data_IF_923532617960
#
_entry.id   IF_923532617960
#
_cell.length_a   1.000
_cell.length_b   1.000
_cell.length_c   1.000
_cell.angle_alpha   90.00
_cell.angle_beta   90.00
_cell.angle_gamma   90.00
#
_symmetry.space_group_name_H-M   'P 1'
#
loop_
_entity.id
_entity.type
_entity.pdbx_description
1 polymer ?
#
# COMPACT_ATOMS: atom_id res chain seq x y z
N UNK A 1 36.38 -57.45 33.60
CA UNK A 1 34.99 -57.58 34.04
C UNK A 1 34.33 -55.63 34.24
N UNK A 2 35.56 -54.62 33.55
CA UNK A 2 35.13 -53.70 33.51
C UNK A 2 34.74 -52.93 31.72
N UNK A 3 34.49 -53.72 31.14
CA UNK A 3 33.77 -53.60 29.57
C UNK A 3 32.43 -53.87 29.42
N UNK A 4 31.91 -54.33 30.77
CA UNK A 4 30.37 -55.04 30.33
C UNK A 4 29.54 -54.04 30.88
N UNK A 5 30.08 -53.26 31.72
CA UNK A 5 29.18 -51.97 32.18
C UNK A 5 28.95 -51.22 31.54
N UNK A 6 30.36 -50.61 30.39
CA UNK A 6 30.20 -49.43 29.78
C UNK A 6 29.03 -49.85 28.49
N UNK A 7 29.15 -51.22 27.86
CA UNK A 7 28.72 -51.49 26.77
C UNK A 7 26.58 -51.08 27.24
N UNK A 8 26.54 -51.72 28.15
CA UNK A 8 24.69 -51.29 28.81
C UNK A 8 24.43 -49.95 28.90
N UNK A 9 25.10 -48.84 29.67
CA UNK A 9 24.82 -47.45 29.48
C UNK A 9 24.70 -46.95 28.06
N UNK A 10 25.49 -47.69 27.12
CA UNK A 10 24.63 -47.05 25.55
C UNK A 10 24.39 -47.03 24.85
N UNK A 11 23.45 -48.48 25.38
CA UNK A 11 22.37 -49.08 24.79
C UNK A 11 21.19 -48.07 25.76
N UNK A 12 20.85 -47.59 26.80
CA UNK A 12 19.96 -46.34 27.34
C UNK A 12 19.92 -45.31 26.73
N UNK A 13 20.82 -45.01 26.03
CA UNK A 13 20.62 -43.63 25.13
C UNK A 13 20.09 -43.75 24.16
N UNK A 14 19.93 -44.98 23.40
CA UNK A 14 19.37 -45.01 22.30
C UNK A 14 17.83 -44.67 22.24
N UNK A 15 17.15 -45.16 23.58
CA UNK A 15 15.29 -45.13 23.75
C UNK A 15 14.68 -43.98 24.01
N UNK A 16 15.54 -42.88 23.20
CA UNK A 16 14.72 -41.88 23.84
C UNK A 16 14.33 -40.47 22.78
N UNK A 17 14.25 -41.39 21.63
CA UNK A 17 13.43 -40.45 20.31
C UNK A 17 12.18 -41.27 20.10
N UNK A 18 11.27 -41.50 21.54
CA UNK A 18 9.86 -41.54 21.04
C UNK A 18 8.91 -40.22 20.74
N UNK A 19 9.57 -39.46 19.57
CA UNK A 19 8.77 -38.22 18.92
C UNK A 19 7.80 -38.58 19.18
N UNK A 20 6.99 -37.85 19.84
CA UNK A 20 5.17 -37.95 20.03
C UNK A 20 4.53 -38.13 18.14
N UNK A 21 4.32 -38.90 17.70
CA UNK A 21 3.19 -38.46 16.33
C UNK A 21 2.55 -38.06 16.29
N UNK A 22 2.93 -36.35 15.80
CA UNK A 22 1.68 -35.69 15.57
C UNK A 22 0.73 -35.97 14.64
N UNK A 23 -0.37 -36.53 14.86
CA UNK A 23 -1.46 -36.71 14.42
C UNK A 23 -2.71 -35.71 13.56
N UNK A 24 -3.21 -35.55 12.92
CA UNK A 24 -4.06 -34.28 12.81
C UNK A 24 -4.80 -33.83 13.71
N UNK A 25 -5.18 -34.45 14.76
CA UNK A 25 -5.86 -34.11 16.18
C UNK A 25 -5.02 -33.95 16.84
N UNK A 26 -3.94 -33.50 16.79
CA UNK A 26 -2.85 -33.41 17.67
C UNK A 26 -2.72 -31.57 16.90
N UNK A 27 -2.79 -31.19 16.11
CA UNK A 27 -2.81 -30.00 15.16
C UNK A 27 -4.02 -29.17 15.54
N UNK A 28 -5.17 -29.85 15.64
CA UNK A 28 -6.55 -29.29 15.90
C UNK A 28 -6.45 -29.14 17.22
N UNK A 29 -5.94 -29.71 18.06
CA UNK A 29 -6.26 -29.10 19.30
C UNK A 29 -5.05 -28.01 19.89
N UNK A 30 -4.01 -28.06 19.44
CA UNK A 30 -3.18 -26.87 19.35
C UNK A 30 -3.71 -25.56 18.74
N UNK A 31 -4.33 -25.64 17.51
CA UNK A 31 -5.09 -24.22 16.90
C UNK A 31 -6.19 -24.64 17.96
N UNK A 32 -7.05 -24.88 18.77
CA UNK A 32 -7.85 -24.38 20.01
C UNK A 32 -7.00 -23.77 20.80
N UNK A 33 -6.01 -24.45 21.19
CA UNK A 33 -5.17 -23.93 22.54
C UNK A 33 -4.48 -22.11 21.74
N UNK A 34 -4.09 -22.13 20.66
CA UNK A 34 -3.54 -21.00 20.28
C UNK A 34 -4.74 -19.92 19.84
N UNK A 35 -6.09 -20.51 19.11
CA UNK A 35 -7.22 -19.49 19.54
C UNK A 35 -7.57 -19.21 20.83
N UNK A 36 -7.73 -19.87 21.75
CA UNK A 36 -8.30 -19.74 23.15
C UNK A 36 -6.97 -18.47 24.01
N UNK A 37 -5.64 -18.99 23.37
CA UNK A 37 -4.70 -17.84 23.77
C UNK A 37 -4.81 -16.46 22.86
N UNK A 38 -5.66 -16.36 22.09
CA UNK A 38 -5.98 -15.24 21.14
C UNK A 38 -4.77 -14.57 20.31
N UNK A 39 -4.01 -15.88 19.92
CA UNK A 39 -2.97 -16.15 18.76
C UNK A 39 -3.98 -16.77 17.44
N UNK A 40 -4.40 -16.18 16.66
CA UNK A 40 -5.87 -16.20 15.78
C UNK A 40 -4.27 -17.29 14.10
N UNK A 41 -2.97 -16.50 14.21
CA UNK A 41 -2.35 -16.43 13.11
C UNK A 41 -1.59 -17.91 13.36
N UNK A 42 -1.30 -18.29 14.82
CA UNK A 42 -0.99 -19.83 14.94
C UNK A 42 -1.90 -20.45 14.92
N UNK A 43 -3.10 -20.23 15.40
CA UNK A 43 -4.19 -20.93 15.32
C UNK A 43 -4.71 -21.90 13.40
N UNK A 44 -4.13 -20.46 12.85
CA UNK A 44 -4.70 -21.38 11.43
C UNK A 44 -3.63 -21.52 10.75
N UNK A 45 -2.43 -21.60 11.22
CA UNK A 45 -1.30 -22.43 10.32
C UNK A 45 -1.31 -23.49 11.24
N UNK A 46 -1.57 -24.23 12.23
CA UNK A 46 -1.99 -25.59 12.80
C UNK A 46 -3.02 -25.97 11.86
N UNK A 47 -3.86 -25.69 11.29
CA UNK A 47 -5.46 -25.53 10.84
C UNK A 47 -5.06 -26.05 9.33
N UNK A 48 -4.38 -25.39 8.57
CA UNK A 48 -3.27 -25.33 7.34
C UNK A 48 -2.23 -26.52 7.52
N UNK A 49 -1.41 -26.82 8.74
CA UNK A 49 -0.73 -28.44 8.87
C UNK A 49 -1.63 -29.69 8.44
N UNK A 50 -2.97 -28.96 9.00
CA UNK A 50 -3.62 -30.66 9.03
C UNK A 50 -3.98 -31.08 7.48
N UNK A 51 -4.40 -29.79 6.75
CA UNK A 51 -4.64 -29.89 5.42
C UNK A 51 -3.82 -30.62 4.23
N UNK A 52 -2.29 -29.76 4.59
CA UNK A 52 -1.03 -30.47 3.79
C UNK A 52 -0.49 -31.78 4.66
N UNK A 53 -0.57 -31.62 5.58
CA UNK A 53 -0.17 -33.67 5.89
C UNK A 53 -1.24 -34.67 5.94
N UNK A 54 -2.19 -34.50 6.23
CA UNK A 54 -3.10 -35.55 6.73
C UNK A 54 -4.46 -35.36 5.31
N UNK A 55 -3.58 -35.30 4.29
CA UNK A 55 -5.44 -35.25 3.12
C UNK A 55 -5.88 -36.31 3.09
N UNK A 56 -5.85 -37.14 3.05
CA UNK A 56 -6.29 -38.21 3.44
C UNK A 56 -7.47 -38.58 4.30
N UNK A 57 -7.47 -37.47 5.65
CA UNK A 57 -8.33 -37.70 6.74
C UNK A 57 -9.62 -36.80 6.45
N UNK A 58 -10.60 -37.06 5.82
CA UNK A 58 -11.48 -36.49 5.66
C UNK A 58 -12.23 -35.99 6.41
N UNK A 59 -12.57 -36.89 7.84
CA UNK A 59 -13.09 -36.07 8.94
C UNK A 59 -12.48 -34.93 9.84
N UNK A 60 -11.02 -35.23 9.98
CA UNK A 60 -10.39 -34.38 10.60
C UNK A 60 -10.06 -32.71 9.82
N UNK A 61 -10.23 -33.10 8.68
CA UNK A 61 -9.98 -31.94 7.02
C UNK A 61 -11.41 -30.69 7.65
N UNK A 62 -12.26 -31.93 7.62
CA UNK A 62 -13.61 -31.45 7.74
C UNK A 62 -13.15 -30.28 9.55
N UNK A 63 -13.55 -30.89 10.69
CA UNK A 63 -13.28 -30.03 11.53
C UNK A 63 -11.95 -28.99 11.59
N UNK A 64 -10.90 -29.39 11.12
CA UNK A 64 -10.26 -28.33 10.60
C UNK A 64 -10.97 -26.89 10.07
N UNK A 65 -11.55 -27.43 8.99
CA UNK A 65 -11.72 -26.45 8.49
C UNK A 65 -12.80 -25.64 8.55
N UNK A 66 -13.82 -26.38 9.39
CA UNK A 66 -14.55 -25.46 10.28
C UNK A 66 -14.39 -24.42 11.44
N UNK A 67 -13.33 -25.01 12.26
CA UNK A 67 -12.64 -24.27 13.07
C UNK A 67 -11.63 -23.04 12.37
N UNK A 68 -11.61 -23.10 11.34
CA UNK A 68 -10.77 -22.29 10.74
C UNK A 68 -11.69 -20.95 9.97
N UNK A 69 -12.74 -21.91 9.77
CA UNK A 69 -14.45 -20.46 9.11
C UNK A 69 -14.63 -19.84 10.25
N UNK A 70 -14.65 -20.43 11.57
CA UNK A 70 -15.00 -19.48 12.98
C UNK A 70 -13.72 -18.42 12.74
N UNK A 71 -12.63 -18.86 13.27
CA UNK A 71 -11.57 -18.27 13.57
C UNK A 71 -11.97 -16.63 12.72
N UNK A 72 -11.85 -17.09 11.03
CA UNK A 72 -12.16 -16.29 10.14
C UNK A 72 -12.90 -15.41 10.36
N UNK A 73 -14.55 -16.03 10.66
CA UNK A 73 -15.47 -15.13 11.21
C UNK A 73 -15.29 -14.30 11.65
N UNK A 74 -14.96 -14.53 12.95
CA UNK A 74 -14.67 -13.64 13.93
C UNK A 74 -14.12 -12.55 13.76
N UNK A 75 -12.47 -12.67 12.65
CA UNK A 75 -11.79 -11.67 12.66
C UNK A 75 -12.36 -10.49 12.30
N UNK A 76 -13.01 -10.94 10.58
CA UNK A 76 -13.83 -10.13 9.89
C UNK A 76 -14.73 -9.28 10.62
N UNK A 77 -15.28 -10.20 11.90
CA UNK A 77 -16.78 -9.12 12.67
C UNK A 77 -16.06 -8.11 13.46
N UNK A 78 -14.92 -8.67 14.06
CA UNK A 78 -13.81 -8.09 15.02
C UNK A 78 -13.28 -6.66 14.08
N UNK A 79 -12.74 -6.82 12.90
CA UNK A 79 -12.63 -5.61 12.02
C UNK A 79 -13.46 -4.68 11.77
N UNK A 80 -14.22 -5.06 11.42
CA UNK A 80 -15.33 -3.82 10.94
C UNK A 80 -15.19 -3.08 12.10
N UNK A 81 -15.94 -3.07 12.96
CA UNK A 81 -16.31 -1.73 14.27
C UNK A 81 -14.47 -0.68 13.97
N UNK A 82 -13.68 -1.62 13.73
CA UNK A 82 -11.98 -0.92 14.19
C UNK A 82 -12.27 0.07 12.37
N UNK A 83 -12.40 -0.49 11.56
CA UNK A 83 -12.64 0.00 10.02
C UNK A 83 -13.59 1.29 9.87
N UNK A 84 -14.32 1.21 10.50
CA UNK A 84 -15.44 1.84 10.79
C UNK A 84 -15.16 3.20 11.33
N UNK A 85 -14.35 3.21 12.46
CA UNK A 85 -13.76 4.38 13.38
C UNK A 85 -12.52 5.11 12.35
N UNK A 86 -11.58 4.06 11.79
CA UNK A 86 -10.91 4.54 10.73
C UNK A 86 -11.27 5.46 9.34
N UNK A 87 -12.36 5.04 8.83
CA UNK A 87 -13.19 5.88 8.01
C UNK A 87 -13.33 6.59 8.45
N UNK A 88 -15.06 6.73 9.93
CA UNK A 88 -15.06 8.40 10.36
C UNK A 88 -13.72 9.57 10.29
N UNK A 89 -12.54 9.24 11.10
CA UNK A 89 -11.49 10.39 11.73
C UNK A 89 -10.88 10.24 10.01
N UNK A 90 -11.18 9.50 8.99
CA UNK A 90 -10.17 10.00 8.04
C UNK A 90 -10.99 10.73 6.88
N UNK A 91 -12.37 10.61 7.06
CA UNK A 91 -13.50 11.22 6.44
C UNK A 91 -13.73 12.81 7.03
N UNK A 92 -13.64 13.00 8.40
CA UNK A 92 -13.62 14.02 9.32
C UNK A 92 -12.08 15.22 8.42
N UNK A 93 -10.99 14.42 8.66
CA UNK A 93 -10.25 15.74 8.04
C UNK A 93 -9.81 15.15 6.84
N UNK A 94 -10.70 14.38 5.71
CA UNK A 94 -10.91 14.68 4.16
C UNK A 94 -11.82 15.95 4.40
N UNK A 95 -13.12 16.06 4.68
CA UNK A 95 -14.02 17.19 4.76
C UNK A 95 -13.56 18.70 5.44
N UNK A 96 -12.36 18.54 5.65
CA UNK A 96 -11.57 20.08 5.87
C UNK A 96 -10.37 19.96 4.81
N UNK A 97 -9.82 19.20 4.44
CA UNK A 97 -8.75 19.41 3.05
C UNK A 97 -9.53 19.27 1.89
N UNK A 98 -10.47 18.66 1.31
CA UNK A 98 -10.88 18.40 0.45
C UNK A 98 -11.55 20.21 -0.62
N UNK A 99 -11.42 21.19 0.39
CA UNK A 99 -12.07 22.22 0.13
C UNK A 99 -10.75 23.16 -1.09
N UNK A 100 -9.72 22.68 -0.52
CA UNK A 100 -8.73 23.43 -1.36
C UNK A 100 -8.43 22.54 -2.77
N UNK A 101 -9.01 21.55 -3.26
CA UNK A 101 -9.02 20.52 -4.35
C UNK A 101 -9.85 21.17 -5.23
N UNK A 102 -9.70 20.29 -6.39
CA UNK A 102 -10.99 20.70 -7.58
C UNK A 102 -11.20 19.01 -8.01
N UNK A 103 -11.97 18.48 -8.15
CA UNK A 103 -12.02 16.97 -8.58
C UNK A 103 -12.44 17.00 -10.20
N UNK A 104 -11.82 16.22 -10.63
CA UNK A 104 -11.63 16.27 -12.37
C UNK A 104 -11.77 14.69 -12.36
N UNK A 105 -13.26 14.30 -13.32
CA UNK A 105 -12.83 12.61 -13.57
C UNK A 105 -13.80 12.83 -15.46
N UNK A 106 -13.34 12.52 -16.42
CA UNK A 106 -13.96 11.94 -17.38
C UNK A 106 -14.81 10.53 -17.01
N UNK A 107 -15.72 10.48 -17.11
CA UNK A 107 -16.69 9.00 -17.05
C UNK A 107 -16.74 8.32 -18.45
N UNK A 108 -16.07 9.11 -19.78
CA UNK A 108 -16.00 8.12 -20.52
C UNK A 108 -15.04 7.49 -20.65
N UNK A 109 -13.99 7.93 -20.68
CA UNK A 109 -12.69 7.38 -20.54
C UNK A 109 -11.71 7.33 -19.26
N UNK A 110 -12.13 7.78 -18.10
CA UNK A 110 -11.34 7.31 -16.95
C UNK A 110 -11.67 6.51 -15.82
N UNK A 111 -11.36 5.73 -15.41
CA UNK A 111 -12.11 4.91 -14.28
C UNK A 111 -11.69 5.49 -12.94
N UNK A 112 -10.53 6.10 -12.85
CA UNK A 112 -10.30 6.83 -11.77
C UNK A 112 -10.12 8.32 -11.58
N UNK A 113 -10.51 9.30 -10.86
CA UNK A 113 -10.94 10.27 -11.13
C UNK A 113 -9.15 11.18 -10.36
N UNK A 114 -9.38 12.61 -10.38
CA UNK A 114 -7.95 13.00 -10.23
C UNK A 114 -8.02 14.34 -9.12
N UNK A 115 -7.81 14.75 -8.20
CA UNK A 115 -7.65 15.87 -7.54
C UNK A 115 -6.59 17.01 -7.67
N UNK A 116 -6.96 17.97 -7.89
CA UNK A 116 -6.02 18.92 -8.43
C UNK A 116 -6.13 20.12 -7.43
N UNK A 117 -5.31 20.72 -6.91
CA UNK A 117 -5.20 22.01 -6.06
C UNK A 117 -5.53 23.30 -6.87
N UNK A 118 -6.73 24.01 -6.27
CA UNK A 118 -7.79 25.10 -7.03
C UNK A 118 -6.36 26.43 -7.68
N UNK A 119 -5.05 26.76 -6.78
CA UNK A 119 -4.44 27.52 -7.10
C UNK A 119 -3.41 27.46 -8.04
N UNK A 120 -2.70 25.87 -8.26
CA UNK A 120 -1.49 25.51 -8.94
C UNK A 120 -2.00 25.18 -10.34
N UNK A 121 -2.91 25.76 -11.10
CA UNK A 121 -3.53 25.50 -12.86
C UNK A 121 -2.75 25.57 -13.67
N UNK A 122 -2.81 24.79 -14.63
CA UNK A 122 -1.98 24.95 -15.66
C UNK A 122 -2.49 26.39 -16.61
N UNK A 123 -3.49 26.88 -16.24
CA UNK A 123 -4.15 27.95 -17.51
C UNK A 123 -3.86 29.11 -16.62
N UNK A 124 -3.23 28.99 -15.54
CA UNK A 124 -2.45 30.57 -14.83
C UNK A 124 -1.06 30.28 -14.69
N UNK A 125 -0.78 29.32 -15.29
CA UNK A 125 1.02 28.90 -15.12
C UNK A 125 1.46 28.51 -16.49
N UNK A 126 1.04 29.21 -17.59
CA UNK A 126 1.20 28.92 -18.84
C UNK A 126 2.98 29.10 -19.14
N UNK A 127 3.35 30.21 -19.38
CA UNK A 127 4.88 30.55 -19.61
C UNK A 127 5.53 30.28 -18.34
N UNK A 128 5.44 29.37 -17.58
CA UNK A 128 6.46 29.55 -16.41
C UNK A 128 6.83 27.79 -16.23
N UNK A 129 8.10 27.45 -15.52
CA UNK A 129 8.52 26.32 -14.85
C UNK A 129 7.79 26.16 -13.78
N UNK A 130 7.48 24.86 -13.94
CA UNK A 130 6.55 24.74 -12.38
C UNK A 130 6.55 23.09 -11.69
N UNK A 131 6.33 22.28 -10.95
CA UNK A 131 5.88 20.79 -10.37
C UNK A 131 4.30 20.95 -9.91
N UNK A 132 3.26 20.30 -10.94
CA UNK A 132 1.97 20.33 -10.15
C UNK A 132 2.09 18.73 -9.72
N UNK A 133 1.38 19.17 -8.70
CA UNK A 133 0.93 17.44 -8.11
C UNK A 133 -0.75 17.25 -7.91
N UNK A 134 -0.67 16.40 -8.27
CA UNK A 134 -2.24 15.69 -8.18
C UNK A 134 -2.53 14.48 -7.50
N UNK A 135 -3.45 13.93 -7.17
CA UNK A 135 -3.67 13.08 -6.44
C UNK A 135 -5.10 11.89 -6.52
N UNK A 136 -4.99 10.77 -7.33
CA UNK A 136 -6.05 9.95 -7.91
C UNK A 136 -7.12 9.14 -6.49
N UNK A 137 -8.37 8.98 -6.73
CA UNK A 137 -9.35 8.42 -5.62
C UNK A 137 -9.00 7.68 -4.70
N UNK A 138 -7.85 7.13 -5.24
CA UNK A 138 -7.16 6.17 -3.90
C UNK A 138 -5.90 6.64 -3.10
N UNK A 139 -5.79 7.82 -3.27
CA UNK A 139 -4.43 8.52 -2.93
C UNK A 139 -3.08 8.54 -2.91
N UNK A 140 -2.93 7.94 -4.71
CA UNK A 140 -1.61 7.91 -5.15
C UNK A 140 -1.42 9.40 -5.86
N UNK A 141 -0.10 9.69 -5.43
CA UNK A 141 0.13 11.03 -6.06
C UNK A 141 0.91 11.05 -7.22
N UNK A 142 0.70 12.49 -8.48
CA UNK A 142 1.63 12.25 -9.36
C UNK A 142 2.04 13.58 -9.51
N UNK A 143 3.30 13.82 -10.28
CA UNK A 143 3.77 14.85 -10.01
C UNK A 143 4.04 15.35 -11.52
N UNK A 144 3.45 16.50 -12.32
CA UNK A 144 3.60 16.64 -13.66
C UNK A 144 4.28 17.78 -13.28
N UNK A 145 5.73 17.71 -13.85
CA UNK A 145 6.63 19.00 -14.69
C UNK A 145 6.15 19.35 -15.58
N UNK A 146 6.21 21.02 -15.79
CA UNK A 146 6.10 21.54 -16.79
C UNK A 146 7.64 22.60 -16.85
N UNK A 147 7.96 22.41 -18.12
CA UNK A 147 9.31 23.36 -18.25
C UNK A 147 8.57 24.51 -19.43
N UNK A 148 9.12 25.44 -19.34
CA UNK A 148 9.03 26.74 -20.34
C UNK A 148 10.25 26.87 -21.04
N UNK A 149 10.97 27.07 -22.23
CA UNK A 149 12.38 27.78 -22.79
C UNK A 149 12.86 27.18 -23.82
N UNK A 150 13.78 27.32 -23.89
CA UNK A 150 14.72 26.74 -24.47
C UNK A 150 15.09 25.12 -24.73
N UNK A 151 15.15 24.04 -25.55
CA UNK A 151 14.76 23.02 -25.30
C UNK A 151 15.86 22.16 -24.35
N UNK A 152 15.68 21.37 -23.21
CA UNK A 152 15.80 21.29 -22.60
C UNK A 152 15.89 19.67 -22.39
N UNK A 153 14.80 18.69 -23.24
CA UNK A 153 15.18 17.56 -23.16
C UNK A 153 15.19 17.09 -22.08
N UNK A 154 14.79 17.51 -20.68
CA UNK A 154 14.38 16.87 -19.24
C UNK A 154 13.40 15.62 -19.42
N UNK A 155 14.13 14.58 -18.69
CA UNK A 155 13.79 13.51 -18.19
C UNK A 155 13.64 12.70 -16.92
N UNK A 156 14.35 13.54 -16.05
CA UNK A 156 14.66 13.58 -14.73
C UNK A 156 14.39 14.76 -14.06
N UNK A 157 13.62 14.39 -12.54
CA UNK A 157 13.38 15.00 -11.45
C UNK A 157 13.87 15.15 -10.77
N UNK A 158 15.24 16.18 -10.08
CA UNK A 158 15.84 16.32 -8.95
C UNK A 158 15.26 17.19 -7.84
N UNK A 159 15.26 16.83 -6.68
CA UNK A 159 14.84 18.00 -5.89
C UNK A 159 15.94 17.94 -4.49
N UNK A 160 16.44 18.75 -4.15
CA UNK A 160 17.38 18.86 -3.10
C UNK A 160 17.29 20.28 -2.00
N UNK A 161 17.58 19.64 -0.80
CA UNK A 161 17.35 20.55 0.29
C UNK A 161 18.96 20.64 0.87
N UNK A 162 19.93 21.76 0.95
CA UNK A 162 21.17 21.88 1.47
C UNK A 162 21.89 20.93 0.77
N UNK A 163 22.24 19.61 1.65
CA UNK A 163 23.67 18.77 0.79
C UNK A 163 22.62 17.63 0.43
N UNK A 164 21.14 17.21 0.96
CA UNK A 164 20.68 15.80 0.82
C UNK A 164 19.63 16.07 -0.71
N UNK A 165 19.10 15.36 -1.57
CA UNK A 165 18.44 15.13 -2.49
C UNK A 165 17.79 13.86 -2.51
N UNK A 166 16.95 14.22 -3.02
CA UNK A 166 16.14 12.96 -4.16
C UNK A 166 15.72 12.96 -5.32
N UNK A 167 15.85 11.53 -6.28
CA UNK A 167 15.89 11.94 -7.69
C UNK A 167 14.93 10.67 -8.16
N UNK A 168 14.06 11.24 -9.36
CA UNK A 168 13.45 10.14 -9.83
C UNK A 168 14.54 9.44 -10.80
N UNK A 169 14.08 7.94 -11.18
CA UNK A 169 14.63 7.46 -12.28
C UNK A 169 14.30 8.21 -13.38
N UNK A 170 15.10 7.72 -14.59
CA UNK A 170 14.90 8.38 -15.58
C UNK A 170 13.70 7.76 -16.16
N UNK A 171 12.80 9.18 -16.50
CA UNK A 171 11.14 8.95 -17.09
C UNK A 171 10.70 8.29 -18.44
N UNK A 172 10.14 7.26 -18.55
CA UNK A 172 10.16 7.09 -20.34
C UNK A 172 9.39 7.84 -20.94
N UNK A 173 9.66 8.01 -22.30
CA UNK A 173 9.28 8.54 -23.30
C UNK A 173 7.71 9.09 -23.42
N UNK A 174 7.08 7.42 -23.12
CA UNK A 174 5.70 7.55 -23.02
C UNK A 174 4.90 8.68 -22.02
N UNK A 175 5.71 8.79 -21.16
CA UNK A 175 5.32 10.06 -20.19
C UNK A 175 5.85 11.55 -20.23
N UNK A 176 6.81 11.61 -21.24
CA UNK A 176 7.31 13.10 -21.76
C UNK A 176 6.62 13.53 -23.05
N UNK A 177 6.09 14.45 -23.27
CA UNK A 177 5.18 15.23 -24.16
C UNK A 177 6.13 16.46 -24.61
N UNK A 178 6.68 16.89 -25.55
CA UNK A 178 7.28 18.04 -26.12
C UNK A 178 6.54 18.92 -27.35
N UNK A 179 6.19 20.42 -26.67
CA UNK A 179 6.05 21.23 -27.60
C UNK A 179 6.75 22.30 -28.07
N UNK A 180 6.77 22.41 -29.26
CA UNK A 180 7.21 23.30 -29.85
C UNK A 180 6.32 24.66 -30.42
N UNK A 181 6.48 25.65 -29.54
CA UNK A 181 5.77 27.15 -29.19
C UNK A 181 6.10 28.28 -30.31
N UNK A 182 7.36 28.42 -30.82
CA UNK A 182 7.92 29.56 -31.57
C UNK A 182 9.09 28.61 -32.22
N UNK A 183 10.44 29.33 -32.57
CA UNK A 183 11.36 28.81 -33.42
C UNK A 183 12.75 28.77 -32.28
N UNK A 184 12.14 29.13 -30.92
CA UNK A 184 13.19 28.91 -29.66
C UNK A 184 12.40 28.54 -28.76
N UNK A 185 11.28 28.52 -28.06
CA UNK A 185 10.50 28.42 -27.40
C UNK A 185 9.62 26.92 -27.41
N UNK A 186 10.24 25.84 -25.97
CA UNK A 186 9.61 24.81 -26.30
C UNK A 186 8.97 25.00 -24.84
N UNK A 187 7.73 24.20 -24.66
CA UNK A 187 7.19 23.60 -23.48
C UNK A 187 7.57 22.02 -23.51
N UNK A 188 8.09 21.79 -22.37
CA UNK A 188 8.40 20.23 -22.13
C UNK A 188 7.10 19.84 -21.00
N UNK A 189 6.83 18.93 -20.84
CA UNK A 189 5.76 18.31 -19.87
C UNK A 189 6.42 16.53 -19.74
N UNK A 190 6.10 16.17 -18.37
CA UNK A 190 6.72 15.31 -17.54
C UNK A 190 5.51 15.00 -16.82
N UNK A 191 5.02 13.49 -17.48
CA UNK A 191 4.05 13.13 -15.93
C UNK A 191 5.27 12.06 -15.27
N UNK A 192 5.11 12.38 -13.65
CA UNK A 192 6.09 11.83 -13.14
C UNK A 192 4.84 10.90 -11.96
N UNK A 193 4.79 9.47 -12.38
CA UNK A 193 3.19 9.15 -11.56
C UNK A 193 3.82 8.54 -10.20
N UNK A 194 2.97 7.43 -9.42
CA UNK A 194 3.73 6.59 -8.58
C UNK A 194 4.88 5.87 -8.00
N UNK A 195 5.07 5.31 -9.87
CA UNK A 195 6.01 4.13 -9.75
C UNK A 195 7.27 5.00 -9.53
N UNK A 196 7.57 5.96 -10.43
CA UNK A 196 8.37 6.71 -10.99
C UNK A 196 8.79 8.15 -9.78
N UNK A 197 7.80 8.43 -8.88
CA UNK A 197 8.33 8.96 -7.67
C UNK A 197 9.63 9.52 -6.80
N UNK A 198 9.69 8.01 -6.25
CA UNK A 198 10.95 7.92 -5.66
C UNK A 198 10.96 8.56 -4.22
N UNK A 199 9.39 9.31 -3.66
CA UNK A 199 9.38 9.77 -2.20
C UNK A 199 9.86 11.72 -2.45
N UNK A 200 9.64 11.80 -3.89
CA UNK A 200 10.01 13.14 -4.07
C UNK A 200 8.86 14.34 -3.49
N UNK A 201 7.21 13.40 -3.59
CA UNK A 201 6.37 14.28 -2.82
C UNK A 201 6.22 14.06 -1.43
N UNK A 202 7.07 13.33 -0.46
CA UNK A 202 7.24 13.16 0.46
C UNK A 202 8.04 14.18 1.01
N UNK A 203 9.16 13.85 -0.06
CA UNK A 203 10.76 14.84 0.58
C UNK A 203 10.19 16.54 0.62
N UNK A 204 9.36 16.83 -0.81
CA UNK A 204 9.30 18.18 -0.65
C UNK A 204 8.33 18.48 0.53
N UNK A 205 7.15 17.68 0.88
CA UNK A 205 5.94 18.26 1.94
C UNK A 205 7.20 18.24 3.46
N UNK A 206 8.27 16.83 3.63
CA UNK A 206 8.93 16.98 4.99
C UNK A 206 9.90 18.50 5.14
N UNK A 207 10.00 19.16 3.71
CA UNK A 207 11.41 20.56 3.77
C UNK A 207 10.43 21.80 3.38
N UNK A 208 9.08 21.43 3.84
CA UNK A 208 8.29 22.99 3.27
C UNK A 208 8.39 24.21 3.30
N UNK A 209 9.26 23.87 5.05
CA UNK A 209 9.88 25.34 5.53
C UNK A 209 11.45 26.04 5.24
N UNK A 210 11.65 25.06 4.30
CA UNK A 210 13.12 25.01 3.97
C UNK A 210 13.59 25.47 2.74
N UNK A 211 14.51 26.08 1.88
CA UNK A 211 14.85 26.49 0.27
C UNK A 211 14.89 25.16 -0.52
N UNK A 212 14.04 24.75 -0.93
CA UNK A 212 13.64 23.86 -2.43
C UNK A 212 14.08 23.94 -3.39
N UNK A 213 14.90 23.49 -3.87
CA UNK A 213 15.84 23.40 -5.39
C UNK A 213 15.33 22.17 -6.29
N UNK A 214 14.67 22.85 -7.72
CA UNK A 214 14.56 21.52 -7.90
C UNK A 214 15.49 21.94 -9.13
N UNK A 215 15.87 20.57 -9.75
CA UNK A 215 16.61 20.72 -10.94
C UNK A 215 15.79 19.99 -11.79
N UNK A 216 15.79 20.37 -13.56
CA UNK A 216 15.06 19.45 -14.22
C UNK A 216 16.38 18.80 -14.93
N UNK A 217 16.72 17.37 -14.87
CA UNK A 217 17.95 17.15 -15.39
C UNK A 217 17.55 16.20 -17.12
N UNK A 218 18.55 17.00 -18.07
CA UNK A 218 18.40 16.50 -19.23
C UNK A 218 19.34 16.77 -20.22
N UNK A 219 19.28 17.14 -21.61
CA UNK A 219 20.65 17.52 -22.09
C UNK A 219 21.18 18.93 -22.25
N UNK A 220 19.75 19.36 -21.35
CA UNK A 220 20.06 21.31 -21.67
C UNK A 220 19.52 21.63 -19.35
N UNK A 221 20.58 21.32 -18.67
CA UNK A 221 19.76 20.66 -17.10
C UNK A 221 19.27 22.43 -16.71
N UNK A 222 18.00 22.37 -16.21
CA UNK A 222 17.09 23.75 -16.11
C UNK A 222 16.82 23.96 -14.65
N UNK A 223 17.29 24.98 -13.00
CA UNK A 223 17.15 24.98 -11.90
C UNK A 223 16.18 25.84 -11.69
N UNK A 224 15.64 25.86 -10.80
CA UNK A 224 14.77 26.97 -10.41
C UNK A 224 14.16 26.21 -8.46
N UNK A 225 13.94 27.20 -7.59
CA UNK A 225 13.14 27.02 -6.55
C UNK A 225 11.97 27.43 -5.96
N UNK A 226 11.18 26.49 -5.61
CA UNK A 226 9.68 26.39 -5.06
C UNK A 226 9.70 27.67 -4.67
N UNK A 227 8.32 28.45 -4.83
CA UNK A 227 7.89 29.22 -4.17
C UNK A 227 6.96 29.03 -2.83
N UNK A 228 6.93 29.85 -1.43
CA UNK A 228 5.96 29.68 -0.74
C UNK A 228 5.03 28.74 -0.79
N UNK A 229 3.91 29.35 -1.85
CA UNK A 229 2.93 28.92 -1.65
C UNK A 229 3.03 27.46 -2.84
N UNK A 230 4.00 27.25 -3.67
CA UNK A 230 3.98 26.22 -4.21
C UNK A 230 4.04 24.49 -3.12
N UNK A 231 5.77 24.91 -1.82
CA UNK A 231 5.59 24.43 -0.87
C UNK A 231 4.14 23.96 0.11
N UNK A 232 3.54 24.88 0.37
CA UNK A 232 2.38 24.98 0.89
C UNK A 232 1.31 23.84 0.15
N UNK A 233 1.44 24.20 -1.28
CA UNK A 233 0.91 23.39 -1.95
C UNK A 233 0.90 21.63 -1.90
N UNK A 234 2.31 21.59 -2.15
CA UNK A 234 2.73 20.40 -2.18
C UNK A 234 2.37 19.74 -0.66
N UNK A 235 2.82 20.43 0.15
CA UNK A 235 2.26 19.93 2.05
C UNK A 235 0.64 19.54 2.02
N UNK A 236 0.16 20.38 1.48
CA UNK A 236 -1.28 20.12 1.51
C UNK A 236 -1.36 19.04 1.06
N UNK A 237 -1.42 18.61 -0.07
CA UNK A 237 -1.46 17.25 -0.72
C UNK A 237 -1.08 16.08 -0.77
N UNK A 238 0.00 16.54 -0.05
CA UNK A 238 0.61 15.16 0.67
C UNK A 238 -0.39 14.92 1.97
N UNK A 239 -1.09 15.65 2.50
CA UNK A 239 -1.47 15.26 4.12
C UNK A 239 -2.94 14.76 3.28
N UNK A 240 -3.46 15.28 1.99
CA UNK A 240 -4.96 14.68 1.34
C UNK A 240 -4.25 13.71 0.51
N UNK A 241 -3.48 13.19 0.43
CA UNK A 241 -3.03 11.79 -0.52
C UNK A 241 -3.12 10.63 0.33
N UNK A 242 -2.07 10.76 1.86
CA UNK A 242 -2.04 9.72 2.75
C UNK A 242 -3.31 9.52 3.79
N UNK A 243 -4.34 11.04 3.67
CA UNK A 243 -5.64 10.53 4.16
C UNK A 243 -6.76 9.75 3.12
N UNK A 244 -6.42 10.16 2.14
CA UNK A 244 -7.21 9.38 1.17
C UNK A 244 -6.85 7.59 1.22
N UNK A 245 -5.53 7.86 0.97
CA UNK A 245 -4.78 6.35 1.14
C UNK A 245 -5.87 5.51 1.93
N UNK A 246 -5.08 6.12 3.06
CA UNK A 246 -5.87 5.35 4.32
C UNK A 246 -7.47 5.13 4.22
N UNK A 247 -8.15 6.45 3.88
CA UNK A 247 -9.71 5.90 3.93
C UNK A 247 -10.10 5.28 2.35
N UNK A 248 -9.59 5.28 1.07
CA UNK A 248 -10.05 3.93 0.47
C UNK A 248 -9.29 2.63 0.39
N UNK A 249 -8.07 2.50 1.40
CA UNK A 249 -7.94 1.22 1.73
C UNK A 249 -8.69 0.50 3.17
N UNK A 250 -9.40 1.34 3.94
CA UNK A 250 -10.27 1.12 4.87
C UNK A 250 -11.58 0.76 4.57
N UNK A 251 -12.00 1.48 3.06
CA UNK A 251 -13.33 1.26 3.03
C UNK A 251 -12.59 -0.03 1.61
N UNK A 252 -12.08 -0.43 1.28
CA UNK A 252 -11.89 -1.66 0.59
C UNK A 252 -11.42 -2.99 1.73
N UNK A 253 -10.88 -2.75 2.53
CA UNK A 253 -10.67 -3.92 3.93
C UNK A 253 -11.87 -4.18 4.09
N UNK A 254 -12.95 -3.09 4.50
CA UNK A 254 -14.47 -3.80 5.32
C UNK A 254 -15.15 -4.05 3.90
N UNK A 255 -15.17 -4.10 2.63
CA UNK A 255 -15.65 -4.26 2.05
C UNK A 255 -15.60 -5.74 1.76
N UNK A 256 -14.29 -6.06 1.91
CA UNK A 256 -13.53 -7.72 1.65
C UNK A 256 -14.09 -8.15 2.64
N UNK A 257 -14.17 -7.75 4.21
CA UNK A 257 -14.64 -8.24 5.35
C UNK A 257 -15.93 -8.76 4.99
N UNK A 258 -16.97 -8.07 4.70
CA UNK A 258 -18.71 -8.33 4.98
C UNK A 258 -18.20 -9.43 3.67
N UNK A 259 -17.94 -9.49 2.46
CA UNK A 259 -17.85 -10.34 1.40
C UNK A 259 -17.70 -11.93 1.59
N UNK A 260 -16.53 -11.25 2.52
CA UNK A 260 -15.89 -12.44 3.27
C UNK A 260 -16.72 -13.35 4.20
N UNK A 261 -17.11 -12.46 5.04
CA UNK A 261 -18.22 -12.97 6.28
C UNK A 261 -19.53 -14.31 5.40
N UNK A 262 -20.10 -13.35 4.25
CA UNK A 262 -21.23 -13.76 3.34
C UNK A 262 -21.35 -15.18 2.96
N UNK A 263 -19.65 -15.40 2.13
CA UNK A 263 -19.19 -17.01 2.23
C UNK A 263 -19.31 -17.77 2.59
N UNK A 264 -18.50 -17.69 4.24
CA UNK A 264 -18.17 -18.22 5.20
C UNK A 264 -19.78 -18.75 5.63
N UNK A 265 -20.82 -17.57 5.70
CA UNK A 265 -22.06 -17.57 6.23
C UNK A 265 -22.63 -18.88 4.92
N UNK A 266 -22.73 -18.55 3.75
CA UNK A 266 -23.19 -19.40 3.23
C UNK A 266 -22.11 -20.74 2.77
N UNK A 267 -20.89 -21.47 2.99
CA UNK A 267 -20.14 -22.53 3.71
C UNK A 267 -20.80 -23.33 4.66
N UNK A 268 -21.09 -22.54 5.77
CA UNK A 268 -21.44 -22.82 7.23
C UNK A 268 -22.85 -23.76 6.90
N UNK A 269 -24.16 -23.00 5.90
CA UNK A 269 -25.52 -23.47 5.76
C UNK A 269 -25.03 -25.02 5.39
N UNK A 270 -24.82 -24.97 4.14
CA UNK A 270 -24.18 -26.08 3.37
C UNK A 270 -24.04 -27.40 4.19
N UNK A 271 -22.88 -27.13 5.12
CA UNK A 271 -22.29 -27.87 6.25
C UNK A 271 -23.91 -28.74 6.59
N UNK A 272 -24.74 -28.23 7.44
CA UNK A 272 -25.74 -28.62 7.99
C UNK A 272 -26.69 -28.59 7.01
N UNK A 273 -26.97 -28.89 6.12
CA UNK A 273 -28.09 -29.40 4.74
C UNK A 273 -27.67 -30.85 4.15
N UNK A 274 -26.34 -31.49 4.53
CA UNK A 274 -25.98 -32.44 4.58
C UNK A 274 -25.96 -33.42 5.76
N UNK A 275 -26.24 -33.04 6.99
CA UNK A 275 -26.21 -34.12 8.11
C UNK A 275 -28.03 -34.45 8.41
#
# INVERSE_FOLDING_TARGET
MKYSISLALLLFLLTSCGGVRKNAEYYIEQSKCYYAAGNDTLALTMLDSVAILFPKEIENRRIADTLRWEIQMKQCVTSIPMLDSVIEIAQYKLDSLVKFFKFYKDTLYQDIGTYEHRILTTERNTNRCFLKPSVDENGAVTITSFYYGARAHHNQLKVSVDSFFVETPVIPSENISDFQLDESEYKEVIIVDSTYLNGIDEYIAANADRKIRITLKGENPYVYYLNGTEKEIFYTTYQFANILSIYSKAINQKSKAIQKIEILKQRNIKLYDYE
#
